data_IF_813163571921
#
_entry.id   IF_813163571921
#
_cell.length_a   1.000
_cell.length_b   1.000
_cell.length_c   1.000
_cell.angle_alpha   90.00
_cell.angle_beta   90.00
_cell.angle_gamma   90.00
#
_symmetry.space_group_name_H-M   'P 1'
#
loop_
_entity.id
_entity.type
_entity.pdbx_description
1 polymer ?
#
# COMPACT_ATOMS: atom_id res chain seq x y z
N UNK A 1 -8.84 10.89 10.83
CA UNK A 1 -9.01 10.90 9.63
C UNK A 1 -7.80 9.55 9.36
N UNK A 2 -8.20 8.51 8.61
CA UNK A 2 -6.83 7.72 8.64
C UNK A 2 -5.78 8.06 7.62
N UNK A 3 -4.59 8.47 8.49
CA UNK A 3 -3.27 8.83 7.75
C UNK A 3 -2.42 8.03 7.15
N UNK A 4 -2.73 6.68 6.98
CA UNK A 4 -2.06 5.82 6.79
C UNK A 4 -3.23 5.10 5.12
N UNK A 5 -2.53 4.92 4.20
CA UNK A 5 -2.94 4.50 2.64
C UNK A 5 -2.18 3.76 2.27
N UNK A 6 -2.47 2.40 2.36
CA UNK A 6 -2.04 1.43 2.12
C UNK A 6 -2.04 0.96 0.37
N UNK A 7 -1.40 1.24 -0.87
CA UNK A 7 -1.83 0.45 -1.94
C UNK A 7 -1.27 -0.97 -2.33
N UNK A 8 -2.67 -1.26 -2.84
CA UNK A 8 -2.50 -2.72 -3.04
C UNK A 8 -2.22 -3.14 -4.44
N UNK A 9 -2.57 -4.34 -5.34
CA UNK A 9 -2.80 -4.70 -6.29
C UNK A 9 -3.90 -6.01 -6.53
N UNK A 10 -4.55 -6.17 -7.50
CA UNK A 10 -5.23 -7.47 -7.33
C UNK A 10 -4.66 -8.64 -7.36
N UNK A 11 -5.36 -9.71 -6.55
CA UNK A 11 -4.41 -11.02 -6.90
C UNK A 11 -2.91 -10.55 -6.49
N UNK A 12 -2.66 -9.94 -4.98
CA UNK A 12 -1.52 -10.19 -4.80
C UNK A 12 -1.44 -10.55 -3.00
N UNK A 13 -0.95 -11.45 -2.82
CA UNK A 13 -1.54 -12.58 -1.45
C UNK A 13 -0.73 -11.54 -0.51
N UNK A 14 0.83 -11.01 -0.53
CA UNK A 14 1.69 -9.91 0.48
C UNK A 14 0.62 -8.52 0.62
N UNK A 15 -0.18 -8.23 -0.21
CA UNK A 15 -1.18 -7.48 -0.05
C UNK A 15 -2.15 -7.05 0.71
N UNK A 16 -2.72 -8.65 0.97
CA UNK A 16 -4.46 -8.89 1.93
C UNK A 16 -3.29 -9.40 3.57
N UNK A 17 -2.07 -9.84 3.02
CA UNK A 17 -1.38 -10.10 4.65
C UNK A 17 -1.27 -8.59 5.16
N UNK A 18 -0.75 -8.12 4.81
CA UNK A 18 -0.28 -6.39 5.20
C UNK A 18 -1.92 -5.69 5.72
N UNK A 19 -2.48 -5.85 4.93
CA UNK A 19 -4.23 -5.69 5.33
C UNK A 19 -4.62 -5.65 6.82
N UNK A 20 -4.69 -7.18 6.91
CA UNK A 20 -5.11 -7.97 7.56
C UNK A 20 -4.20 -8.03 8.96
N UNK A 21 -3.10 -7.12 8.93
CA UNK A 21 -2.28 -7.43 9.76
C UNK A 21 -2.75 -6.00 10.40
N UNK A 22 -2.84 -4.95 9.60
CA UNK A 22 -3.02 -3.55 10.32
C UNK A 22 -4.51 -3.71 10.74
N UNK A 23 -5.89 -4.60 9.80
CA UNK A 23 -6.63 -4.51 10.71
C UNK A 23 -6.58 -5.42 12.46
N UNK A 24 -6.20 -6.31 11.91
CA UNK A 24 -5.55 -7.02 13.44
C UNK A 24 -5.19 -5.77 14.75
N UNK A 25 -4.53 -5.15 14.25
CA UNK A 25 -3.74 -3.82 15.35
C UNK A 25 -5.05 -2.88 15.68
N UNK A 26 -5.96 -2.94 14.67
CA UNK A 26 -7.32 -2.09 14.92
C UNK A 26 -6.52 -0.75 14.33
N UNK A 27 -5.80 -0.16 13.68
CA UNK A 27 -5.06 0.51 12.63
C UNK A 27 -6.01 1.04 11.46
N UNK A 28 -6.40 2.34 12.00
CA UNK A 28 -7.85 2.96 10.55
C UNK A 28 -6.53 3.18 9.37
N UNK A 29 -7.21 2.56 7.99
CA UNK A 29 -5.86 2.59 6.84
C UNK A 29 -7.04 2.64 5.64
N UNK A 30 -6.89 3.55 4.71
CA UNK A 30 -7.55 3.71 3.45
C UNK A 30 -6.65 2.73 2.49
N UNK A 31 -7.58 1.97 1.58
CA UNK A 31 -6.98 1.02 0.50
C UNK A 31 -7.05 1.38 -0.83
N UNK A 32 -5.62 1.81 -1.54
CA UNK A 32 -6.12 1.94 -2.93
C UNK A 32 -5.51 1.25 -4.07
N UNK A 33 -6.26 0.72 -4.51
CA UNK A 33 -5.87 -0.43 -5.53
C UNK A 33 -5.39 -0.23 -6.84
N UNK A 34 -4.22 -0.37 -7.15
CA UNK A 34 -3.51 0.24 -8.28
C UNK A 34 -4.13 -0.71 -9.86
N UNK A 35 -4.34 -1.78 -9.69
CA UNK A 35 -5.08 -2.74 -10.55
C UNK A 35 -5.79 -1.84 -10.91
N UNK A 36 -7.13 -1.32 -10.35
CA UNK A 36 -8.15 -0.76 -11.04
C UNK A 36 -7.80 0.59 -11.37
N UNK A 37 -6.81 1.74 -9.96
CA UNK A 37 -6.80 2.78 -10.43
C UNK A 37 -5.00 2.96 -11.08
N UNK A 38 -5.38 3.58 -12.53
CA UNK A 38 -4.19 3.41 -13.32
C UNK A 38 -3.54 4.85 -13.22
N UNK A 39 -4.08 5.92 -12.28
CA UNK A 39 -3.76 7.55 -11.81
C UNK A 39 -3.14 6.73 -10.54
N UNK A 40 -3.41 6.89 -9.88
CA UNK A 40 -2.91 6.43 -8.45
C UNK A 40 -1.65 5.62 -8.81
N UNK A 41 -1.72 4.53 -9.86
CA UNK A 41 -0.27 3.88 -10.18
C UNK A 41 0.65 4.55 -10.61
N UNK A 42 0.30 5.64 -11.64
CA UNK A 42 1.29 6.35 -12.13
C UNK A 42 2.04 7.28 -10.84
N UNK A 43 0.92 7.93 -10.19
CA UNK A 43 1.10 8.89 -8.95
C UNK A 43 2.28 8.14 -8.25
N UNK A 44 1.83 6.60 -7.70
CA UNK A 44 3.20 6.09 -6.65
C UNK A 44 3.98 6.30 -7.46
N UNK A 45 4.08 5.52 -8.84
CA UNK A 45 5.33 5.56 -9.52
C UNK A 45 6.23 6.60 -9.80
N UNK A 46 5.43 7.75 -9.87
CA UNK A 46 6.11 9.71 -10.02
C UNK A 46 7.32 9.89 -8.62
N UNK A 47 5.74 9.61 -7.78
CA UNK A 47 6.01 10.49 -6.48
C UNK A 47 7.04 9.48 -5.81
N UNK A 48 6.84 8.19 -5.56
CA UNK A 48 7.66 7.39 -4.28
C UNK A 48 8.63 6.70 -5.18
N UNK A 49 8.54 6.52 -6.40
CA UNK A 49 9.82 5.60 -7.47
C UNK A 49 9.23 4.17 -6.94
N UNK A 50 8.42 3.80 -6.59
CA UNK A 50 8.01 2.61 -6.24
C UNK A 50 7.02 1.47 -7.17
N UNK A 51 7.84 0.89 -7.57
CA UNK A 51 7.22 -0.02 -8.48
C UNK A 51 6.61 -2.05 -7.98
N UNK A 52 6.52 -1.97 -7.07
CA UNK A 52 6.32 -3.25 -5.87
C UNK A 52 5.10 -2.63 -4.97
N UNK A 53 4.30 -3.93 -4.62
CA UNK A 53 3.30 -3.59 -3.70
C UNK A 53 3.05 -4.49 -2.65
N UNK A 54 2.75 -4.47 -1.18
CA UNK A 54 2.49 -3.50 -0.78
C UNK A 54 2.82 -2.16 -0.53
N UNK A 55 2.76 -0.61 -0.99
CA UNK A 55 2.99 0.35 -0.50
C UNK A 55 2.52 0.95 0.33
N UNK A 56 3.14 1.48 1.72
CA UNK A 56 2.76 1.91 2.84
C UNK A 56 2.68 3.85 2.96
N UNK A 57 2.09 4.63 2.95
CA UNK A 57 2.28 5.71 2.96
C UNK A 57 1.51 6.46 4.54
N UNK A 58 2.19 6.77 4.98
CA UNK A 58 1.75 7.61 6.45
C UNK A 58 2.20 9.39 6.51
N UNK A 59 0.86 9.53 6.59
CA UNK A 59 0.72 11.41 6.43
C UNK A 59 1.82 11.90 4.98
N UNK A 60 1.35 11.23 3.88
CA UNK A 60 1.75 11.58 2.94
C UNK A 60 3.39 10.96 2.71
N UNK A 61 3.74 10.32 4.02
CA UNK A 61 5.09 9.72 3.93
C UNK A 61 5.30 8.40 3.53
N UNK A 62 6.58 8.36 2.89
CA UNK A 62 6.89 6.97 1.82
C UNK A 62 7.22 6.05 3.87
N UNK A 63 6.24 4.97 3.81
CA UNK A 63 6.97 4.60 5.62
C UNK A 63 7.38 2.77 4.55
N UNK A 64 7.06 1.92 3.54
CA UNK A 64 7.08 0.72 3.31
C UNK A 64 6.89 0.94 1.84
N UNK A 65 7.88 0.18 1.58
CA UNK A 65 7.52 -0.49 0.10
C UNK A 65 7.63 -2.33 -0.05
N UNK A 66 6.98 -2.93 -0.35
CA UNK A 66 6.42 -4.84 -0.45
C UNK A 66 6.23 -4.87 0.99
N UNK A 67 5.94 -6.07 1.21
CA UNK A 67 5.71 -6.81 2.63
C UNK A 67 6.60 -6.63 3.54
N UNK A 68 6.57 -6.88 4.81
CA UNK A 68 7.46 -6.86 6.19
C UNK A 68 8.93 -7.56 5.62
N UNK A 69 9.11 -8.68 4.45
CA UNK A 69 10.37 -9.13 3.92
C UNK A 69 11.08 -8.21 2.43
N UNK A 70 10.18 -7.16 2.28
CA UNK A 70 10.35 -6.83 0.56
C UNK A 70 10.02 -7.55 -0.16
N UNK A 71 9.21 -8.47 -0.16
CA UNK A 71 8.46 -8.99 -1.76
C UNK A 71 7.25 -8.03 -2.09
N UNK A 72 7.15 -8.35 -3.49
CA UNK A 72 6.36 -7.77 -3.56
C UNK A 72 6.03 -7.57 -5.32
#
# INVERSE_FOLDING_TARGET
MPKIVIYTKTGCPYCRTTMDDYRQRKVSFEEINLSLDSEAKAMVKSRYQATKVPLIVDDGNLVQIGDKNGNG
#
